data_IF_398019485965
#
_entry.id   IF_398019485965
#
_cell.length_a   1.000
_cell.length_b   1.000
_cell.length_c   1.000
_cell.angle_alpha   90.00
_cell.angle_beta   90.00
_cell.angle_gamma   90.00
#
_symmetry.space_group_name_H-M   'P 1'
#
loop_
_entity.id
_entity.type
_entity.pdbx_description
1 polymer ?
#
# COMPACT_ATOMS: atom_id res chain seq x y z
N UNK A 1 -16.13 1.86 -15.98
CA UNK A 1 -16.46 1.64 -14.57
C UNK A 1 -14.83 1.89 -14.72
N UNK A 2 -14.65 3.40 -13.15
CA UNK A 2 -13.80 3.03 -12.45
C UNK A 2 -13.81 2.28 -11.24
N UNK A 3 -13.01 1.88 -10.90
CA UNK A 3 -12.76 0.78 -9.64
C UNK A 3 -12.24 2.01 -8.88
N UNK A 4 -13.11 2.09 -7.77
CA UNK A 4 -12.64 3.17 -7.21
C UNK A 4 -12.43 2.30 -5.68
N UNK A 5 -11.92 2.18 -4.66
CA UNK A 5 -11.50 1.89 -3.29
C UNK A 5 -11.85 2.64 -2.29
N UNK A 6 -12.69 2.80 -1.30
CA UNK A 6 -12.71 3.36 -0.19
C UNK A 6 -11.92 4.93 0.08
N UNK A 7 -12.05 5.95 -1.01
CA UNK A 7 -11.44 7.21 -1.30
C UNK A 7 -10.80 7.33 -2.21
N UNK A 8 -9.88 6.10 -2.98
CA UNK A 8 -8.93 6.48 -3.69
C UNK A 8 -9.54 5.97 -4.86
N UNK A 9 -8.97 6.63 -6.24
CA UNK A 9 -9.13 6.63 -7.67
C UNK A 9 -7.98 5.82 -7.85
N UNK A 10 -8.22 4.11 -8.00
CA UNK A 10 -6.96 3.56 -8.37
C UNK A 10 -6.60 4.05 -9.74
N UNK A 11 -7.33 4.53 -10.89
CA UNK A 11 -7.17 5.17 -12.30
C UNK A 11 -5.76 6.12 -11.93
N UNK A 12 -5.87 7.06 -11.31
CA UNK A 12 -5.33 7.89 -11.12
C UNK A 12 -4.45 7.83 -10.23
N UNK A 13 -4.10 6.74 -9.46
CA UNK A 13 -3.61 6.54 -7.79
C UNK A 13 -3.82 7.62 -7.34
N UNK A 14 -4.65 8.62 -7.05
CA UNK A 14 -4.84 9.54 -6.14
C UNK A 14 -5.98 9.52 -5.37
N UNK A 15 -6.23 10.18 -4.21
CA UNK A 15 -7.31 10.37 -3.50
C UNK A 15 -8.67 11.21 -4.34
N UNK A 16 -9.97 10.40 -4.25
CA UNK A 16 -10.81 10.66 -5.13
C UNK A 16 -11.73 12.49 -4.01
N UNK A 17 -11.91 13.49 -4.48
CA UNK A 17 -11.93 14.44 -4.01
C UNK A 17 -13.84 14.44 -4.06
N UNK A 18 -14.22 14.12 -4.94
CA UNK A 18 -15.69 13.72 -4.66
C UNK A 18 -16.15 12.48 -3.97
N UNK A 19 -15.94 11.17 -3.60
CA UNK A 19 -15.64 10.27 -2.19
C UNK A 19 -15.17 10.68 -1.38
N UNK A 20 -14.44 11.42 -1.15
CA UNK A 20 -13.89 12.03 0.15
C UNK A 20 -15.35 13.22 0.71
N UNK A 21 -15.43 14.11 -0.47
CA UNK A 21 -16.65 15.03 0.18
C UNK A 21 -17.90 14.15 0.24
N UNK A 22 -18.58 12.98 -0.48
CA UNK A 22 -19.20 12.44 -0.04
C UNK A 22 -19.32 11.84 1.28
N UNK A 23 -18.21 11.65 2.28
CA UNK A 23 -17.72 10.98 3.49
C UNK A 23 -17.74 12.44 4.36
N UNK A 24 -17.82 13.40 3.86
CA UNK A 24 -17.67 14.91 4.96
C UNK A 24 -15.99 14.83 5.45
N UNK A 25 -15.26 14.30 4.29
CA UNK A 25 -13.44 14.09 4.43
C UNK A 25 -13.02 15.19 3.27
N UNK A 26 -11.42 15.38 3.94
CA UNK A 26 -11.10 16.35 2.71
C UNK A 26 -9.50 15.78 2.59
N UNK A 27 -8.36 15.93 1.48
CA UNK A 27 -7.28 15.97 1.22
C UNK A 27 -6.33 16.06 2.74
N UNK A 28 -6.54 17.18 3.38
CA UNK A 28 -5.78 17.30 4.46
C UNK A 28 -5.98 16.38 5.06
N UNK A 29 -6.84 15.76 5.83
CA UNK A 29 -6.91 14.12 6.23
C UNK A 29 -6.26 13.34 6.04
N UNK A 30 -5.85 13.14 4.96
CA UNK A 30 -5.64 12.08 4.23
C UNK A 30 -3.81 11.95 4.18
N UNK A 31 -3.18 10.65 4.52
CA UNK A 31 -1.85 10.63 4.28
C UNK A 31 -1.49 10.68 3.16
N UNK A 32 -0.22 11.26 2.76
CA UNK A 32 0.32 11.57 1.18
C UNK A 32 0.51 9.73 0.92
N UNK A 33 0.11 9.96 -0.31
CA UNK A 33 -0.12 8.43 -1.07
C UNK A 33 2.09 8.82 -1.61
N UNK A 34 2.42 7.06 -2.14
CA UNK A 34 3.60 6.76 -2.42
C UNK A 34 3.46 5.37 -3.00
N UNK A 35 4.10 5.24 -4.04
CA UNK A 35 4.77 3.46 -4.55
C UNK A 35 5.61 3.07 -3.80
N UNK A 36 4.85 1.53 -3.26
CA UNK A 36 5.29 0.53 -2.44
C UNK A 36 6.90 0.98 -1.97
N UNK A 37 7.18 1.08 -3.20
CA UNK A 37 9.06 0.71 -3.08
C UNK A 37 10.06 1.60 -2.74
N UNK A 38 8.64 3.15 -2.78
CA UNK A 38 9.32 4.37 -2.19
C UNK A 38 9.74 4.80 -0.88
N UNK A 39 11.33 5.31 -0.65
CA UNK A 39 11.13 5.71 0.80
C UNK A 39 10.80 7.05 1.40
N UNK A 40 9.97 6.45 2.24
CA UNK A 40 9.06 8.21 2.85
C UNK A 40 9.88 8.39 4.08
N UNK A 41 10.76 7.62 4.60
CA UNK A 41 11.52 8.20 5.75
C UNK A 41 12.46 7.53 6.35
N UNK A 42 12.86 7.94 7.53
CA UNK A 42 13.80 7.20 8.15
C UNK A 42 13.97 6.69 9.54
N UNK A 43 13.86 5.73 10.25
CA UNK A 43 13.70 5.47 11.58
C UNK A 43 14.26 6.57 12.19
N UNK A 44 13.21 6.91 13.42
CA UNK A 44 13.31 7.78 14.37
C UNK A 44 14.72 7.51 15.22
N UNK A 45 15.23 8.62 15.21
CA UNK A 45 16.98 8.47 16.17
C UNK A 45 16.77 7.62 17.79
N UNK A 46 15.72 7.70 18.42
CA UNK A 46 15.19 7.16 19.40
C UNK A 46 14.68 5.36 18.91
N UNK A 47 13.89 5.59 18.28
CA UNK A 47 13.95 4.32 18.18
C UNK A 47 14.73 3.05 17.17
N UNK A 48 15.94 3.83 16.92
CA UNK A 48 16.86 3.50 16.03
C UNK A 48 17.82 3.03 17.25
N UNK A 49 17.83 3.79 18.11
CA UNK A 49 18.61 3.69 19.62
C UNK A 49 18.09 2.50 20.31
N UNK A 50 16.80 2.47 20.54
CA UNK A 50 15.94 1.50 21.16
C UNK A 50 16.16 -0.17 20.61
N UNK A 51 16.30 0.09 19.60
CA UNK A 51 16.56 -1.08 18.68
C UNK A 51 17.71 -1.69 18.07
N UNK A 52 18.89 -0.74 18.57
CA UNK A 52 20.23 -1.30 18.33
C UNK A 52 20.49 -1.08 16.69
N UNK A 53 19.80 -0.35 16.13
CA UNK A 53 19.89 -0.48 14.73
C UNK A 53 20.42 1.18 14.20
N UNK A 54 20.69 1.43 12.70
CA UNK A 54 21.20 2.57 12.42
C UNK A 54 19.40 2.75 11.84
N UNK A 55 19.62 4.50 11.45
CA UNK A 55 18.49 5.20 11.29
C UNK A 55 18.29 4.62 9.61
N UNK A 56 17.40 3.27 9.40
CA UNK A 56 17.43 2.80 8.03
C UNK A 56 16.38 3.73 7.39
N UNK A 57 16.48 3.19 6.04
CA UNK A 57 15.52 4.24 5.16
C UNK A 57 13.84 3.04 5.82
N UNK A 58 12.88 3.50 5.86
CA UNK A 58 11.10 2.78 5.48
C UNK A 58 10.74 3.45 4.63
N UNK A 59 10.22 2.40 3.40
CA UNK A 59 9.48 2.30 2.39
C UNK A 59 8.19 2.69 2.93
N UNK A 60 7.12 2.52 1.64
CA UNK A 60 5.67 3.10 2.09
C UNK A 60 5.06 1.31 1.58
N UNK A 61 5.62 0.76 1.36
CA UNK A 61 4.92 -1.28 1.79
C UNK A 61 4.27 -1.23 0.80
N UNK A 62 2.98 -2.43 1.04
CA UNK A 62 1.68 -2.27 1.05
C UNK A 62 0.98 -3.26 1.64
N UNK A 63 -0.20 -3.08 1.36
CA UNK A 63 -1.19 -4.20 2.20
C UNK A 63 -0.72 -5.21 1.95
N UNK A 64 -1.39 -6.27 3.07
CA UNK A 64 -0.68 -8.01 3.24
C UNK A 64 -0.84 -8.86 2.11
N UNK A 65 -2.02 -8.23 0.97
CA UNK A 65 -2.43 -8.85 -0.33
C UNK A 65 -1.08 -9.07 -0.96
N UNK A 66 -1.00 -7.45 -1.40
CA UNK A 66 0.09 -7.37 -2.33
C UNK A 66 1.60 -7.09 -2.34
N UNK A 67 2.03 -7.25 -0.35
CA UNK A 67 3.20 -7.44 0.10
C UNK A 67 3.27 -9.13 -0.23
N UNK A 68 2.69 -9.76 0.18
CA UNK A 68 2.51 -11.08 -0.05
C UNK A 68 2.94 -11.34 -1.54
N UNK A 69 2.37 -11.02 -2.24
CA UNK A 69 2.11 -11.19 -3.75
C UNK A 69 3.60 -10.98 -4.09
N UNK A 70 4.11 -9.52 -4.12
CA UNK A 70 5.67 -9.34 -3.67
C UNK A 70 6.87 -10.65 -3.49
N UNK A 71 6.38 -10.88 -2.32
CA UNK A 71 7.01 -11.73 -1.44
C UNK A 71 7.39 -13.45 -2.41
N UNK A 72 6.16 -13.31 -2.76
CA UNK A 72 6.27 -14.79 -3.99
C UNK A 72 6.94 -14.55 -5.37
N UNK A 73 7.24 -13.66 -5.74
CA UNK A 73 7.50 -13.41 -6.98
C UNK A 73 6.38 -12.84 -7.97
N UNK A 74 5.01 -12.64 -7.74
CA UNK A 74 4.18 -12.48 -8.60
C UNK A 74 4.16 -10.53 -8.49
N UNK A 75 4.58 -9.77 -9.62
CA UNK A 75 4.93 -8.80 -10.04
C UNK A 75 5.02 -8.47 -11.04
N UNK A 76 4.30 -9.31 -12.45
CA UNK A 76 4.19 -8.99 -13.80
C UNK A 76 2.71 -9.69 -14.18
N UNK A 77 2.06 -8.64 -15.55
CA UNK A 77 1.20 -9.35 -15.67
C UNK A 77 0.90 -10.60 -15.75
N UNK A 78 -0.11 -11.21 -15.71
CA UNK A 78 -0.50 -12.74 -16.13
C UNK A 78 -0.08 -13.21 -15.14
N UNK A 79 0.33 -13.08 -13.90
CA UNK A 79 1.26 -13.70 -12.84
C UNK A 79 0.19 -13.55 -11.84
N UNK A 80 -0.50 -15.00 -11.17
CA UNK A 80 -1.07 -15.24 -10.01
C UNK A 80 -0.36 -16.22 -9.00
N UNK A 81 -1.36 -15.62 -7.47
CA UNK A 81 -1.36 -16.59 -6.38
C UNK A 81 -2.75 -17.62 -5.78
N UNK A 82 -2.50 -18.43 -5.62
CA UNK A 82 -3.97 -18.96 -5.16
C UNK A 82 -2.93 -19.70 -3.80
N UNK A 83 -3.80 -19.00 -2.60
CA UNK A 83 -3.43 -19.27 -1.22
C UNK A 83 -4.49 -20.09 -0.55
N UNK A 84 -3.97 -21.42 -0.69
CA UNK A 84 -5.65 -22.35 -0.18
C UNK A 84 -5.11 -23.00 1.35
N UNK A 85 -5.37 -21.42 1.86
CA UNK A 85 -5.35 -21.91 3.15
C UNK A 85 -6.67 -21.82 4.40
N UNK A 86 -7.35 -21.38 4.96
CA UNK A 86 -8.57 -21.55 5.53
C UNK A 86 -9.43 -20.26 5.46
N UNK A 87 -8.79 -19.64 4.75
CA UNK A 87 -9.43 -18.27 3.99
C UNK A 87 -8.81 -18.18 2.69
N UNK A 88 -9.41 -18.83 1.83
CA UNK A 88 -8.64 -19.02 0.50
C UNK A 88 -8.76 -17.20 -0.53
N UNK A 89 -7.51 -17.09 -0.75
CA UNK A 89 -7.08 -16.04 -1.55
C UNK A 89 -6.85 -16.01 -2.80
N UNK A 90 -7.52 -15.32 -3.96
CA UNK A 90 -7.11 -15.74 -5.52
C UNK A 90 -6.60 -14.18 -5.50
N UNK A 91 -5.33 -13.84 -5.79
CA UNK A 91 -4.59 -12.72 -6.34
C UNK A 91 -4.01 -12.82 -8.10
N UNK A 92 -4.11 -11.46 -8.52
CA UNK A 92 -3.84 -12.06 -9.99
C UNK A 92 -3.42 -10.73 -10.40
N UNK A 93 -2.19 -10.24 -10.76
CA UNK A 93 -1.82 -8.63 -11.14
C UNK A 93 -1.72 -8.93 -12.64
N UNK A 94 -2.80 -7.64 -12.83
CA UNK A 94 -2.86 -7.12 -13.97
C UNK A 94 -2.50 -5.83 -14.58
#
# INVERSE_FOLDING_TARGET
>A
MRRVHCGLDMQKRDWSDELLAATGLSRCQMPTLFEGNQITGYLLPEIAKKWQMKQVPIIAGGGDNAAGAIGVGVYQPGQGMLSLGTSGVYFVVR
#
